data_IF_279539331762
#
_entry.id   IF_279539331762
#
_cell.length_a   1.000
_cell.length_b   1.000
_cell.length_c   1.000
_cell.angle_alpha   90.00
_cell.angle_beta   90.00
_cell.angle_gamma   90.00
#
_symmetry.space_group_name_H-M   'P 1'
#
loop_
_entity.id
_entity.type
_entity.pdbx_description
1 polymer ?
#
# COMPACT_ATOMS: atom_id res chain seq x y z
N UNK A 1 7.42 11.57 29.03
CA UNK A 1 7.75 10.19 28.50
C UNK A 1 6.67 10.19 26.77
N UNK A 2 6.99 10.32 25.62
CA UNK A 2 5.67 10.52 24.81
C UNK A 2 6.99 10.24 23.50
N UNK A 3 6.92 8.56 23.35
CA UNK A 3 7.71 8.24 22.13
C UNK A 3 6.85 9.52 20.65
N UNK A 4 7.40 10.31 20.30
CA UNK A 4 6.83 10.85 19.49
C UNK A 4 7.24 10.19 18.03
N UNK A 5 6.35 8.81 17.91
CA UNK A 5 6.73 8.32 16.54
C UNK A 5 6.58 9.02 15.39
N UNK A 6 7.18 9.32 14.66
CA UNK A 6 7.66 10.40 13.57
C UNK A 6 6.12 10.13 11.80
N UNK A 7 5.97 11.73 11.57
CA UNK A 7 4.68 11.88 11.94
C UNK A 7 3.77 10.92 10.53
N UNK A 8 2.69 10.96 10.52
CA UNK A 8 2.01 9.61 10.23
C UNK A 8 1.92 9.64 8.40
N UNK A 9 2.32 10.42 7.81
CA UNK A 9 2.55 10.76 5.95
C UNK A 9 3.82 10.23 5.64
N UNK A 10 4.83 10.46 6.65
CA UNK A 10 5.74 9.86 5.71
C UNK A 10 6.71 8.32 5.58
N UNK A 11 5.66 7.89 6.26
CA UNK A 11 6.13 6.00 6.43
C UNK A 11 5.14 5.45 5.69
N UNK A 12 4.01 5.70 5.37
CA UNK A 12 3.00 5.38 4.47
C UNK A 12 3.31 5.94 2.82
N UNK A 13 4.23 6.94 2.92
CA UNK A 13 4.38 7.76 1.61
C UNK A 13 6.07 7.27 1.53
N UNK A 14 6.94 6.71 2.00
CA UNK A 14 8.24 6.02 1.51
C UNK A 14 8.00 5.68 0.09
N UNK A 15 7.77 6.56 -1.23
CA UNK A 15 6.29 6.13 -2.07
C UNK A 15 7.02 4.96 -2.87
N UNK A 16 7.85 3.71 -2.07
CA UNK A 16 8.64 2.79 -3.29
C UNK A 16 8.24 1.47 -2.94
N UNK A 17 6.71 1.18 -2.01
CA UNK A 17 6.37 0.13 -1.27
C UNK A 17 5.59 -0.83 -2.05
N UNK A 18 5.01 0.14 -3.27
CA UNK A 18 4.01 -0.97 -4.17
C UNK A 18 4.12 -0.48 -5.69
N UNK A 19 5.39 -0.81 -6.62
CA UNK A 19 5.45 -1.15 -7.64
C UNK A 19 5.02 -2.67 -8.11
N UNK A 20 3.54 -2.59 -8.09
CA UNK A 20 2.74 -3.82 -8.90
C UNK A 20 2.71 -3.96 -9.94
N UNK A 21 3.67 -4.49 -10.69
CA UNK A 21 3.53 -3.89 -11.92
C UNK A 21 2.77 -5.39 -12.19
N UNK A 22 1.48 -5.31 -12.79
CA UNK A 22 0.47 -6.08 -13.24
C UNK A 22 0.89 -7.12 -14.14
N UNK A 23 0.87 -8.74 -13.48
CA UNK A 23 1.67 -10.06 -14.61
C UNK A 23 0.73 -9.66 -15.61
N UNK A 24 1.23 -10.34 -16.71
CA UNK A 24 1.53 -10.36 -18.31
C UNK A 24 0.05 -11.09 -18.30
N UNK A 25 -1.01 -9.86 -19.27
CA UNK A 25 -2.42 -10.17 -20.19
C UNK A 25 -2.28 -10.78 -21.10
N UNK A 26 -2.44 -11.89 -20.97
CA UNK A 26 -2.48 -13.01 -22.55
C UNK A 26 -3.96 -12.34 -23.11
N UNK A 27 -3.31 -12.16 -24.20
CA UNK A 27 -4.41 -11.96 -25.36
C UNK A 27 -5.65 -12.82 -25.86
N UNK A 28 -6.58 -12.63 -25.14
CA UNK A 28 -7.96 -13.79 -26.22
C UNK A 28 -8.00 -13.49 -27.59
N UNK A 29 -7.69 -14.28 -28.54
CA UNK A 29 -8.02 -13.94 -29.87
C UNK A 29 -9.94 -14.54 -29.41
N UNK A 30 -10.36 -14.04 -30.74
CA UNK A 30 -11.59 -13.72 -30.80
C UNK A 30 -12.34 -14.16 -31.92
N UNK A 31 -11.59 -14.99 -32.91
CA UNK A 31 -12.65 -15.33 -33.78
C UNK A 31 -14.32 -16.34 -34.20
N UNK A 32 -15.22 -16.16 -34.21
CA UNK A 32 -16.05 -16.41 -34.28
C UNK A 32 -17.86 -16.47 -34.23
N UNK A 33 -18.04 -15.74 -35.76
CA UNK A 33 -20.25 -16.47 -35.60
C UNK A 33 -21.10 -15.65 -35.34
N UNK A 34 -21.65 -14.64 -35.45
CA UNK A 34 -23.02 -13.86 -35.71
C UNK A 34 -24.12 -15.49 -35.82
N UNK A 35 -24.97 -15.39 -34.73
CA UNK A 35 -26.40 -15.73 -34.76
C UNK A 35 -27.07 -16.50 -33.58
N UNK A 36 -28.04 -15.95 -33.02
CA UNK A 36 -28.62 -15.92 -32.01
C UNK A 36 -29.47 -15.16 -31.11
N UNK A 37 -29.72 -14.23 -31.52
CA UNK A 37 -29.95 -12.34 -31.35
C UNK A 37 -30.72 -12.13 -29.88
N UNK A 38 -32.16 -12.75 -29.43
CA UNK A 38 -32.73 -12.10 -28.70
C UNK A 38 -32.17 -13.29 -27.02
N UNK A 39 -31.77 -14.82 -26.86
CA UNK A 39 -31.62 -15.12 -25.81
C UNK A 39 -30.09 -15.12 -25.27
N UNK A 40 -29.31 -14.38 -26.55
CA UNK A 40 -27.75 -14.37 -25.85
C UNK A 40 -28.36 -12.56 -25.04
N UNK A 41 -29.06 -12.39 -25.69
CA UNK A 41 -29.27 -10.32 -24.88
C UNK A 41 -29.70 -10.39 -23.61
N UNK A 42 -30.85 -11.79 -23.68
CA UNK A 42 -31.07 -11.84 -22.09
C UNK A 42 -29.99 -12.43 -21.34
N UNK A 43 -29.89 -13.33 -21.79
CA UNK A 43 -28.38 -13.63 -20.73
C UNK A 43 -27.44 -12.57 -20.62
N UNK A 44 -27.13 -12.03 -21.78
CA UNK A 44 -26.20 -10.75 -21.22
C UNK A 44 -26.28 -10.08 -20.39
N UNK A 45 -27.78 -9.47 -20.01
CA UNK A 45 -28.26 -8.51 -19.63
C UNK A 45 -28.46 -9.09 -17.86
N UNK A 46 -29.30 -10.36 -17.93
CA UNK A 46 -28.75 -11.27 -16.94
C UNK A 46 -27.32 -10.79 -16.23
N UNK A 47 -26.47 -11.51 -17.11
CA UNK A 47 -25.14 -11.48 -16.39
C UNK A 47 -24.56 -10.37 -16.11
N UNK A 48 -25.12 -9.04 -16.71
CA UNK A 48 -24.15 -7.97 -16.58
C UNK A 48 -25.56 -7.39 -14.95
N UNK A 49 -26.07 -7.93 -14.66
CA UNK A 49 -27.51 -7.65 -13.81
C UNK A 49 -26.56 -8.74 -12.40
N UNK A 50 -26.65 -9.53 -12.59
CA UNK A 50 -25.00 -10.79 -11.58
C UNK A 50 -24.01 -9.84 -11.36
N UNK A 51 -23.30 -9.41 -12.55
CA UNK A 51 -21.61 -8.88 -12.39
C UNK A 51 -21.90 -7.42 -11.56
N UNK A 52 -23.19 -6.57 -11.98
CA UNK A 52 -23.45 -5.45 -11.02
C UNK A 52 -23.40 -5.74 -9.12
N UNK A 53 -23.24 -6.62 -8.82
CA UNK A 53 -22.99 -7.32 -7.70
C UNK A 53 -22.05 -7.07 -6.79
N UNK A 54 -20.77 -6.94 -7.31
CA UNK A 54 -19.02 -6.32 -6.78
C UNK A 54 -18.35 -5.13 -7.49
N UNK A 55 -18.27 -4.33 -6.65
CA UNK A 55 -17.68 -3.09 -7.32
C UNK A 55 -16.07 -3.93 -7.65
N UNK A 56 -15.51 -3.41 -8.25
CA UNK A 56 -13.89 -3.31 -8.48
C UNK A 56 -13.21 -3.84 -7.39
N UNK A 57 -13.56 -2.52 -6.15
CA UNK A 57 -13.17 -3.21 -4.93
C UNK A 57 -13.37 -4.44 -4.28
N UNK A 58 -14.27 -4.62 -4.09
CA UNK A 58 -14.79 -6.11 -3.46
C UNK A 58 -14.48 -7.44 -4.57
N UNK A 59 -14.29 -7.30 -5.93
CA UNK A 59 -13.49 -7.97 -6.69
C UNK A 59 -12.19 -8.56 -5.90
N UNK A 60 -11.50 -7.77 -6.01
CA UNK A 60 -10.13 -7.43 -6.06
C UNK A 60 -9.72 -8.28 -4.45
N UNK A 61 -10.64 -7.07 -3.55
CA UNK A 61 -9.90 -7.86 -1.96
C UNK A 61 -10.80 -9.35 -1.88
N UNK A 62 -11.91 -9.72 -2.67
CA UNK A 62 -11.84 -11.26 -2.93
C UNK A 62 -11.05 -12.48 -3.21
N UNK A 63 -10.25 -11.53 -3.97
CA UNK A 63 -8.85 -12.15 -4.63
C UNK A 63 -7.11 -11.50 -4.37
N UNK A 64 -7.06 -11.21 -3.13
CA UNK A 64 -5.99 -10.81 -2.56
C UNK A 64 -4.87 -11.90 -2.22
N UNK A 65 -5.81 -13.14 -1.54
CA UNK A 65 -4.94 -14.78 -1.45
C UNK A 65 -4.19 -14.96 -2.71
N UNK A 66 -4.60 -14.24 -3.63
CA UNK A 66 -3.81 -14.96 -5.20
C UNK A 66 -3.24 -14.22 -5.56
N UNK A 67 -2.80 -12.53 -5.38
CA UNK A 67 -2.14 -11.75 -5.59
C UNK A 67 -1.08 -11.80 -4.54
N UNK A 68 -1.77 -12.12 -3.12
CA UNK A 68 -0.34 -12.13 -1.94
C UNK A 68 0.62 -13.31 -2.50
N UNK A 69 0.17 -14.46 -2.87
CA UNK A 69 0.94 -15.61 -3.37
C UNK A 69 1.33 -15.65 -4.18
N UNK A 70 1.44 -14.58 -5.43
CA UNK A 70 1.93 -14.00 -6.23
C UNK A 70 3.29 -13.29 -5.96
N UNK A 71 3.14 -12.68 -4.99
CA UNK A 71 4.14 -11.85 -4.71
C UNK A 71 5.06 -12.75 -3.85
N UNK A 72 4.59 -13.76 -3.26
CA UNK A 72 5.11 -14.78 -2.22
C UNK A 72 5.96 -15.22 -2.72
N UNK A 73 5.33 -15.77 -3.80
CA UNK A 73 6.39 -16.55 -4.88
C UNK A 73 7.71 -16.07 -5.74
N UNK A 74 8.04 -14.76 -6.04
CA UNK A 74 9.31 -14.05 -6.34
C UNK A 74 10.21 -14.21 -5.09
N UNK A 75 9.68 -14.12 -3.73
CA UNK A 75 10.82 -14.55 -2.57
C UNK A 75 10.74 -15.92 -2.11
N UNK A 76 10.32 -16.79 -2.32
CA UNK A 76 10.26 -18.15 -1.45
C UNK A 76 9.34 -18.72 -2.23
N UNK A 77 9.79 -20.16 -2.34
CA UNK A 77 8.99 -21.33 -3.22
C UNK A 77 8.36 -22.51 -1.98
N UNK A 78 7.27 -22.00 -1.76
CA UNK A 78 6.25 -23.29 -0.89
C UNK A 78 6.62 -24.38 -1.97
N UNK A 79 6.29 -25.28 -0.83
CA UNK A 79 6.13 -26.59 -1.04
C UNK A 79 4.13 -26.92 -0.91
N UNK A 80 3.63 -27.92 -1.37
CA UNK A 80 2.10 -28.29 -1.37
C UNK A 80 1.88 -27.91 0.39
N UNK A 81 2.40 -28.73 1.04
CA UNK A 81 1.81 -28.41 2.59
C UNK A 81 2.70 -27.32 3.14
N UNK A 82 3.19 -26.69 2.89
CA UNK A 82 3.74 -25.12 3.28
C UNK A 82 2.51 -23.81 3.08
N UNK A 83 2.43 -24.17 1.69
CA UNK A 83 1.22 -23.20 0.94
C UNK A 83 0.01 -23.23 1.17
N UNK A 84 -0.41 -24.84 1.77
CA UNK A 84 -2.18 -25.28 2.67
C UNK A 84 -1.34 -24.16 3.81
N UNK A 85 -0.80 -24.80 4.24
CA UNK A 85 -0.70 -23.91 6.06
C UNK A 85 -0.43 -22.53 5.96
N UNK A 86 -0.17 -21.52 4.55
CA UNK A 86 0.25 -20.34 4.63
C UNK A 86 -1.54 -19.68 4.06
N UNK A 87 -1.82 -21.01 3.24
CA UNK A 87 -3.48 -20.53 2.54
C UNK A 87 -4.65 -20.58 4.04
N UNK A 88 -4.56 -21.16 5.21
CA UNK A 88 -4.99 -20.90 6.62
C UNK A 88 -5.20 -19.92 7.25
N UNK A 89 -3.58 -19.82 7.39
CA UNK A 89 -3.45 -18.93 7.90
C UNK A 89 -4.19 -17.53 7.70
N UNK A 90 -3.57 -17.14 6.46
CA UNK A 90 -3.91 -15.95 5.76
C UNK A 90 -5.71 -16.02 5.62
N UNK A 91 -6.04 -16.49 5.41
CA UNK A 91 -7.71 -16.47 5.62
C UNK A 91 -8.06 -16.13 7.11
N UNK A 92 -7.69 -16.92 7.91
CA UNK A 92 -7.79 -15.84 9.49
C UNK A 92 -7.48 -14.69 9.15
N UNK A 93 -6.15 -14.53 8.67
CA UNK A 93 -5.57 -13.02 8.44
C UNK A 93 -6.67 -11.43 7.85
N UNK A 94 -7.56 -12.45 6.74
CA UNK A 94 -8.48 -12.02 6.23
C UNK A 94 -9.59 -12.03 6.33
N UNK A 95 -10.53 -12.51 7.67
CA UNK A 95 -11.23 -12.28 8.29
C UNK A 95 -11.49 -11.83 9.47
N UNK A 96 -9.79 -11.61 10.29
CA UNK A 96 -9.57 -10.75 10.61
C UNK A 96 -10.11 -9.34 10.31
N UNK A 97 -9.09 -8.95 9.19
CA UNK A 97 -9.46 -7.96 8.65
C UNK A 97 -10.75 -7.10 8.49
N UNK A 98 -11.41 -8.39 7.63
CA UNK A 98 -12.91 -7.54 7.42
C UNK A 98 -13.90 -7.20 8.63
N UNK A 99 -13.45 -8.10 9.68
CA UNK A 99 -14.18 -8.33 11.02
C UNK A 99 -13.92 -6.92 12.12
N UNK A 100 -12.51 -6.62 12.14
CA UNK A 100 -12.07 -5.46 12.80
C UNK A 100 -11.51 -4.59 12.29
N UNK A 101 -10.88 -4.25 11.54
CA UNK A 101 -10.15 -2.84 10.19
C UNK A 101 -11.21 -2.61 9.48
N UNK A 102 -12.11 -3.26 8.61
CA UNK A 102 -12.70 -2.72 7.51
C UNK A 102 -14.05 -2.03 8.24
N UNK A 103 -14.57 -1.98 9.30
CA UNK A 103 -15.52 -1.11 10.06
C UNK A 103 -14.92 0.26 10.69
N UNK A 104 -13.60 0.19 11.03
CA UNK A 104 -13.12 1.30 11.33
C UNK A 104 -12.59 2.47 10.00
N UNK A 105 -12.01 1.46 9.08
CA UNK A 105 -11.77 2.14 7.74
C UNK A 105 -12.96 2.26 7.07
N UNK A 106 -14.48 2.32 7.20
CA UNK A 106 -15.60 2.74 6.74
C UNK A 106 -15.55 4.37 7.42
N UNK A 107 -15.43 3.88 8.93
CA UNK A 107 -15.71 5.40 9.63
C UNK A 107 -14.57 6.23 9.40
N UNK A 108 -13.63 6.26 8.90
CA UNK A 108 -12.39 7.39 8.70
C UNK A 108 -13.11 7.88 7.44
N UNK A 109 -13.64 6.90 6.77
CA UNK A 109 -14.13 7.17 5.17
C UNK A 109 -15.54 8.90 5.03
N UNK A 110 -16.19 8.15 6.38
CA UNK A 110 -17.13 9.29 7.03
C UNK A 110 -16.40 10.46 7.77
N UNK A 111 -15.39 9.79 8.40
CA UNK A 111 -14.94 11.61 8.87
C UNK A 111 -14.50 12.00 8.14
N UNK A 112 -13.69 11.77 6.86
CA UNK A 112 -12.99 12.48 5.94
C UNK A 112 -14.17 12.87 4.94
N UNK A 113 -15.33 12.95 4.50
CA UNK A 113 -16.91 13.56 3.97
C UNK A 113 -17.02 14.73 4.86
N UNK A 114 -16.94 14.66 6.49
CA UNK A 114 -17.17 15.44 7.15
C UNK A 114 -15.88 16.69 7.16
N UNK A 115 -14.60 16.09 7.11
CA UNK A 115 -13.60 16.95 7.12
C UNK A 115 -13.61 17.75 5.30
N UNK A 116 -14.54 17.60 4.52
CA UNK A 116 -14.72 18.24 3.57
C UNK A 116 -15.73 19.30 3.76
N UNK A 117 -16.62 19.18 4.37
CA UNK A 117 -17.71 19.93 4.68
C UNK A 117 -16.94 20.97 5.60
N UNK A 118 -15.84 21.07 6.66
CA UNK A 118 -15.16 22.03 7.20
C UNK A 118 -14.28 22.94 6.52
N UNK A 119 -14.16 22.95 5.54
CA UNK A 119 -12.94 23.43 4.21
C UNK A 119 -11.60 22.84 4.91
N UNK A 120 -11.74 21.79 5.48
CA UNK A 120 -10.26 20.64 5.71
C UNK A 120 -9.70 21.49 6.38
N UNK A 121 -9.83 21.21 7.95
CA UNK A 121 -9.32 22.30 8.80
C UNK A 121 -8.12 21.31 9.58
N UNK A 122 -6.96 21.92 9.31
CA UNK A 122 -5.32 21.04 9.57
C UNK A 122 -5.34 20.20 10.69
N UNK A 123 -6.29 20.67 11.89
CA UNK A 123 -6.08 19.70 13.02
C UNK A 123 -6.85 18.02 12.71
N UNK A 124 -8.02 18.51 12.06
CA UNK A 124 -8.90 17.32 11.43
C UNK A 124 -7.84 16.56 10.41
N UNK A 125 -7.06 17.07 9.81
CA UNK A 125 -6.34 16.38 8.88
C UNK A 125 -5.16 15.68 9.61
N UNK A 126 -4.57 16.15 10.34
CA UNK A 126 -4.02 15.67 11.65
C UNK A 126 -3.98 14.71 12.06
N UNK A 127 -5.15 14.79 12.67
CA UNK A 127 -6.16 12.94 13.76
C UNK A 127 -6.41 12.66 12.34
N UNK A 128 -6.74 12.44 10.58
CA UNK A 128 -7.32 11.57 10.03
C UNK A 128 -6.03 10.85 9.79
N UNK A 129 -4.71 11.56 9.74
CA UNK A 129 -3.45 11.35 9.27
C UNK A 129 -3.08 10.20 10.46
N UNK A 130 -3.16 10.81 11.27
CA UNK A 130 -2.46 9.85 12.87
C UNK A 130 -3.39 8.47 12.47
N UNK A 131 -4.84 8.47 12.09
CA UNK A 131 -5.78 7.24 12.32
C UNK A 131 -5.67 6.31 11.48
N UNK A 132 -4.84 6.82 10.57
CA UNK A 132 -4.57 6.39 9.21
C UNK A 132 -3.16 5.21 9.21
N UNK A 133 -2.32 5.95 9.92
CA UNK A 133 -1.25 5.41 10.53
C UNK A 133 -1.85 4.37 11.74
N UNK A 134 -2.33 4.41 12.55
CA UNK A 134 -2.01 3.15 13.78
C UNK A 134 -3.57 2.31 13.12
N UNK A 135 -3.99 2.52 11.62
CA UNK A 135 -5.34 1.28 11.17
C UNK A 135 -3.77 0.75 10.56
N UNK A 136 -2.59 1.02 9.87
CA UNK A 136 -1.40 0.38 9.44
C UNK A 136 -0.68 -0.77 10.21
N UNK A 137 -0.01 0.06 11.31
CA UNK A 137 0.32 -0.47 12.20
C UNK A 137 -0.55 -1.76 12.52
N UNK A 138 -1.73 -1.75 12.88
CA UNK A 138 -2.60 -2.97 13.26
C UNK A 138 -2.28 -4.25 12.48
N UNK A 139 -2.82 -3.27 10.71
CA UNK A 139 -2.55 -4.35 9.50
C UNK A 139 -1.09 -5.37 9.28
N UNK A 140 0.23 -4.18 9.58
CA UNK A 140 1.10 -4.87 9.84
C UNK A 140 1.50 -5.87 10.83
N UNK A 141 1.48 -5.44 12.33
CA UNK A 141 2.00 -6.59 13.13
C UNK A 141 0.88 -7.73 13.09
N UNK A 142 -0.24 -8.15 12.71
CA UNK A 142 -1.18 -9.01 12.17
C UNK A 142 -0.36 -9.78 10.49
N UNK A 143 0.26 -9.38 9.47
CA UNK A 143 0.57 -9.36 8.34
C UNK A 143 2.48 -10.21 8.86
N UNK A 144 3.00 -9.36 9.86
CA UNK A 144 4.08 -10.04 10.47
C UNK A 144 3.98 -11.21 11.33
N UNK A 145 2.91 -10.79 12.13
CA UNK A 145 2.55 -12.85 12.68
C UNK A 145 2.76 -14.06 11.40
N UNK A 146 1.72 -13.59 11.04
CA UNK A 146 1.71 -14.66 9.49
C UNK A 146 2.71 -14.70 9.02
N UNK A 147 4.02 -13.33 8.42
CA UNK A 147 4.90 -13.90 8.22
C UNK A 147 6.05 -14.89 8.99
N UNK A 148 5.98 -14.55 10.15
CA UNK A 148 6.76 -15.52 11.15
C UNK A 148 6.68 -16.82 11.08
N UNK A 149 5.07 -17.29 11.18
CA UNK A 149 4.81 -18.68 11.49
C UNK A 149 4.77 -19.30 10.10
N UNK A 150 5.10 -18.66 8.92
CA UNK A 150 5.27 -18.57 7.86
C UNK A 150 7.14 -19.32 7.67
N UNK A 151 7.79 -18.48 7.84
CA UNK A 151 9.19 -19.08 8.64
C UNK A 151 9.78 -20.09 8.99
N UNK A 152 8.48 -20.29 10.13
CA UNK A 152 9.10 -21.22 11.00
C UNK A 152 8.83 -22.65 10.42
N UNK A 153 7.68 -22.65 8.75
CA UNK A 153 7.71 -23.73 8.39
C UNK A 153 8.75 -23.95 7.57
N UNK A 154 9.57 -22.97 6.86
CA UNK A 154 10.64 -23.04 5.83
C UNK A 154 12.34 -23.51 6.37
N UNK A 155 12.23 -24.74 4.88
CA UNK A 155 13.57 -25.58 5.41
C UNK A 155 15.03 -24.71 5.06
N UNK A 156 15.89 -24.97 6.11
CA UNK A 156 17.17 -23.88 5.49
C UNK A 156 17.66 -23.66 4.35
N UNK A 157 17.48 -24.49 3.04
CA UNK A 157 17.52 -24.18 1.70
C UNK A 157 16.50 -22.48 1.38
N UNK A 158 15.26 -23.22 2.02
CA UNK A 158 14.05 -22.02 1.34
C UNK A 158 14.89 -20.66 2.54
N UNK A 159 15.39 -20.98 3.39
CA UNK A 159 15.56 -19.21 4.30
C UNK A 159 17.09 -18.87 3.58
N UNK A 160 17.58 -19.54 3.06
CA UNK A 160 19.00 -19.08 1.70
C UNK A 160 18.20 -18.36 0.86
N UNK A 161 17.32 -18.89 0.00
CA UNK A 161 16.80 -18.47 -1.55
C UNK A 161 16.03 -17.30 -1.05
N UNK A 162 15.00 -16.91 0.57
CA UNK A 162 14.05 -16.08 0.50
C UNK A 162 15.50 -14.74 0.81
N UNK A 163 16.53 -15.14 1.60
CA UNK A 163 17.92 -13.67 1.50
C UNK A 163 18.53 -13.72 0.87
N UNK A 164 18.61 -14.39 -0.35
CA UNK A 164 18.89 -14.42 -1.64
C UNK A 164 18.17 -13.22 -2.88
N UNK A 165 16.97 -13.62 -2.15
CA UNK A 165 15.93 -12.90 -3.16
C UNK A 165 16.18 -11.38 -2.94
N UNK A 166 15.67 -11.70 -1.22
CA UNK A 166 15.84 -9.70 -0.82
C UNK A 166 17.21 -9.25 -1.23
N UNK A 167 18.13 -9.87 -0.97
CA UNK A 167 19.52 -8.99 -1.20
C UNK A 167 19.44 -9.15 -2.86
N UNK A 168 18.95 -9.91 -3.80
CA UNK A 168 18.57 -9.41 -5.72
C UNK A 168 17.83 -8.18 -5.75
N UNK A 169 16.68 -8.48 -4.68
CA UNK A 169 15.71 -6.89 -5.13
C UNK A 169 16.47 -5.62 -4.89
N UNK A 170 17.18 -6.18 -3.15
CA UNK A 170 18.05 -4.54 -2.98
C UNK A 170 19.06 -3.63 -4.43
N UNK A 171 19.87 -4.80 -5.17
CA UNK A 171 20.42 -4.72 -6.04
C UNK A 171 20.19 -4.10 -7.36
N UNK A 172 18.53 -4.75 -7.40
CA UNK A 172 17.68 -3.73 -8.74
C UNK A 172 17.67 -2.52 -8.35
N UNK A 173 16.68 -2.34 -6.89
CA UNK A 173 16.23 -0.70 -6.92
C UNK A 173 17.59 0.12 -6.68
N UNK A 174 19.04 -0.32 -6.07
CA UNK A 174 19.85 0.25 -6.39
C UNK A 174 20.03 0.75 -7.90
N UNK A 175 20.32 0.19 -8.47
CA UNK A 175 20.57 0.16 -10.03
C UNK A 175 19.33 0.96 -10.32
N UNK A 176 17.94 0.76 -10.71
CA UNK A 176 17.06 1.56 -10.66
C UNK A 176 17.03 3.32 -10.10
N UNK A 177 17.52 3.04 -9.41
CA UNK A 177 17.36 4.55 -7.88
C UNK A 177 18.45 5.50 -7.77
N UNK A 178 19.33 5.20 -7.83
CA UNK A 178 21.20 5.57 -7.71
C UNK A 178 21.19 6.22 -8.82
N UNK A 179 21.21 5.95 -9.96
CA UNK A 179 21.20 6.62 -11.55
C UNK A 179 20.68 7.35 -11.67
N UNK A 180 18.85 7.94 -10.98
CA UNK A 180 18.17 9.31 -11.41
C UNK A 180 19.21 10.50 -11.22
N UNK A 181 18.77 11.26 -12.08
CA UNK A 181 19.14 12.71 -11.48
C UNK A 181 18.33 13.38 -10.44
N UNK A 182 18.26 14.53 -9.64
CA UNK A 182 17.81 15.12 -9.08
C UNK A 182 16.20 15.99 -9.51
N UNK A 183 16.92 15.79 -11.15
CA UNK A 183 15.01 16.90 -11.79
C UNK A 183 14.23 15.12 -12.13
N UNK A 184 14.90 14.08 -12.57
CA UNK A 184 14.16 12.91 -12.56
C UNK A 184 13.46 12.25 -11.55
N UNK A 185 14.24 12.20 -10.06
CA UNK A 185 13.60 12.21 -9.27
C UNK A 185 12.57 13.13 -8.88
N UNK A 186 12.40 14.31 -8.83
CA UNK A 186 11.15 15.23 -8.71
C UNK A 186 10.17 15.17 -9.43
N UNK A 187 10.38 14.57 -10.71
CA UNK A 187 9.55 14.55 -11.93
C UNK A 187 8.77 13.31 -11.42
N UNK A 188 9.26 12.23 -11.33
CA UNK A 188 8.80 10.83 -11.11
C UNK A 188 7.79 11.28 -9.48
N UNK A 189 8.49 12.14 -8.58
CA UNK A 189 7.42 12.42 -7.38
C UNK A 189 5.98 13.24 -7.75
N UNK A 190 6.12 14.36 -8.86
CA UNK A 190 5.49 14.89 -9.49
C UNK A 190 4.17 14.25 -9.52
N UNK A 191 4.65 13.77 -10.60
CA UNK A 191 3.85 12.60 -11.73
C UNK A 191 3.25 11.53 -10.35
N UNK A 192 3.63 10.60 -9.55
CA UNK A 192 2.94 9.94 -8.48
C UNK A 192 2.17 11.24 -7.91
N UNK A 193 2.25 12.10 -7.34
CA UNK A 193 1.19 12.76 -6.79
C UNK A 193 0.06 13.16 -7.67
N UNK A 194 0.25 13.81 -8.83
CA UNK A 194 -0.76 13.63 -10.02
C UNK A 194 -1.60 12.79 -10.22
N UNK A 195 -1.27 11.14 -10.08
CA UNK A 195 -1.85 10.21 -10.56
C UNK A 195 -2.58 10.17 -9.38
N UNK A 196 -1.93 9.93 -8.17
CA UNK A 196 -3.08 9.35 -7.01
C UNK A 196 -3.96 10.50 -6.62
N UNK A 197 -3.84 11.77 -6.43
CA UNK A 197 -4.48 13.01 -6.39
C UNK A 197 -6.01 12.75 -7.71
N UNK A 198 -5.37 12.64 -9.06
CA UNK A 198 -6.39 12.72 -10.29
C UNK A 198 -7.18 11.38 -10.32
N UNK A 199 -6.90 10.28 -9.61
CA UNK A 199 -7.72 9.07 -9.19
C UNK A 199 -8.56 9.64 -8.66
N UNK A 200 -8.58 10.19 -7.32
CA UNK A 200 -10.01 10.59 -6.49
C UNK A 200 -10.62 12.14 -6.99
N UNK A 201 -10.23 12.73 -7.23
CA UNK A 201 -10.47 14.34 -7.93
C UNK A 201 -10.93 14.59 -9.35
N UNK A 202 -10.01 13.77 -10.23
CA UNK A 202 -9.94 14.05 -11.97
C UNK A 202 -8.91 14.90 -11.78
N UNK A 203 -8.82 14.92 -13.08
CA UNK A 203 -7.09 15.82 -13.37
C UNK A 203 -7.12 17.61 -12.71
N UNK A 204 -5.70 17.34 -12.64
CA UNK A 204 -5.54 18.73 -11.65
C UNK A 204 -5.55 20.00 -12.43
N UNK A 205 -6.22 20.90 -12.05
CA UNK A 205 -6.19 22.13 -12.60
C UNK A 205 -4.90 23.09 -12.27
N UNK A 206 -4.96 24.03 -13.64
CA UNK A 206 -3.72 24.34 -13.27
C UNK A 206 -2.44 25.10 -12.07
N UNK A 207 -3.61 25.82 -10.99
CA UNK A 207 -2.81 25.74 -9.34
C UNK A 207 -3.09 24.44 -8.70
N UNK A 208 -3.36 23.42 -8.77
CA UNK A 208 -3.07 22.37 -8.32
C UNK A 208 -2.32 21.98 -8.38
N UNK A 209 -1.86 21.68 -9.73
CA UNK A 209 -0.77 21.25 -10.45
C UNK A 209 0.83 21.94 -10.26
N UNK A 210 0.68 23.16 -10.09
CA UNK A 210 1.37 23.88 -9.47
C UNK A 210 2.23 24.26 -8.03
N UNK A 211 1.18 23.81 -7.63
CA UNK A 211 1.16 23.63 -5.85
C UNK A 211 1.83 21.99 -5.49
N UNK A 212 1.61 21.30 -6.60
CA UNK A 212 2.36 19.63 -6.72
C UNK A 212 3.86 19.85 -7.39
N UNK A 213 4.20 20.67 -7.95
CA UNK A 213 5.50 21.06 -8.21
C UNK A 213 6.30 21.80 -7.28
N UNK A 214 5.46 22.84 -6.30
CA UNK A 214 5.99 23.89 -5.58
C UNK A 214 6.18 23.01 -4.25
N UNK A 215 5.55 22.18 -3.67
CA UNK A 215 5.05 20.86 -2.65
C UNK A 215 6.34 20.33 -2.66
N UNK A 216 6.70 19.12 -4.18
CA UNK A 216 7.90 18.39 -4.27
C UNK A 216 9.22 19.07 -4.54
N UNK A 217 9.37 20.18 -4.39
CA UNK A 217 10.55 20.98 -4.37
C UNK A 217 10.95 21.10 -2.97
N UNK A 218 9.99 21.21 -2.25
CA UNK A 218 10.41 21.27 -0.99
C UNK A 218 10.53 20.45 -0.20
N UNK A 219 10.89 18.92 -0.93
CA UNK A 219 10.71 17.75 -0.15
C UNK A 219 12.39 17.35 -0.17
N UNK A 220 12.90 16.47 0.82
CA UNK A 220 13.79 16.08 1.28
C UNK A 220 14.66 14.34 0.19
N UNK A 221 15.24 15.02 -0.68
CA UNK A 221 15.34 13.33 -1.38
C UNK A 221 15.66 12.75 -0.28
N UNK A 222 14.85 11.45 -0.34
CA UNK A 222 15.49 9.97 0.94
C UNK A 222 15.85 8.79 0.07
N UNK A 223 15.48 8.60 -1.30
CA UNK A 223 15.74 7.37 -1.72
C UNK A 223 17.21 6.79 -1.54
N UNK A 224 18.18 8.08 -1.60
CA UNK A 224 19.20 6.94 -1.05
C UNK A 224 19.68 6.65 0.66
N UNK A 225 18.94 7.54 1.39
CA UNK A 225 19.09 7.34 2.96
C UNK A 225 17.98 6.13 3.25
N UNK A 226 17.01 5.47 2.27
CA UNK A 226 16.19 4.42 2.29
C UNK A 226 17.15 3.48 1.74
N UNK A 227 18.07 3.65 0.64
CA UNK A 227 18.87 2.14 0.02
C UNK A 227 19.74 1.67 1.19
N UNK A 228 20.06 2.74 1.65
CA UNK A 228 21.41 2.57 2.59
C UNK A 228 20.79 2.11 4.14
N UNK A 229 19.65 2.10 4.30
CA UNK A 229 18.99 1.65 5.52
C UNK A 229 18.72 0.48 5.48
N UNK A 230 17.92 0.25 4.11
CA UNK A 230 17.57 -0.72 3.73
C UNK A 230 18.42 -2.14 3.64
N UNK A 231 19.76 -1.97 3.17
CA UNK A 231 20.63 -2.47 2.81
C UNK A 231 20.91 -3.12 4.11
N UNK A 232 21.42 -2.38 4.93
CA UNK A 232 21.95 -2.47 6.81
C UNK A 232 20.61 -3.75 7.46
N UNK A 233 19.64 -3.35 7.30
CA UNK A 233 18.43 -4.02 7.66
C UNK A 233 18.33 -5.34 6.74
N UNK A 234 18.63 -5.44 6.00
CA UNK A 234 18.30 -6.95 5.44
C UNK A 234 19.51 -7.68 5.55
N UNK A 235 20.99 -7.29 5.70
CA UNK A 235 21.93 -7.74 6.25
C UNK A 235 21.75 -8.23 7.30
N UNK A 236 21.09 -7.72 8.35
CA UNK A 236 20.98 -8.06 9.58
C UNK A 236 19.90 -9.09 9.78
N UNK A 237 18.55 -9.03 8.69
CA UNK A 237 17.83 -10.01 9.03
C UNK A 237 18.18 -11.51 8.21
N UNK A 238 19.53 -11.10 7.10
CA UNK A 238 19.74 -12.35 6.57
C UNK A 238 20.68 -13.11 7.52
N UNK A 239 21.83 -12.47 8.56
CA UNK A 239 22.37 -13.39 9.61
C UNK A 239 21.06 -13.98 10.58
N UNK A 240 19.86 -13.46 11.08
CA UNK A 240 18.98 -14.08 12.03
C UNK A 240 18.47 -15.38 11.04
N UNK A 241 17.90 -14.89 9.75
CA UNK A 241 17.37 -16.09 9.20
C UNK A 241 18.43 -17.20 8.63
N UNK A 242 19.48 -17.29 8.53
CA UNK A 242 20.58 -18.14 8.44
C UNK A 242 20.97 -18.82 9.33
N UNK A 243 21.57 -18.33 10.46
CA UNK A 243 21.77 -19.03 11.58
C UNK A 243 20.62 -19.71 12.28
N UNK A 244 19.65 -19.16 11.93
CA UNK A 244 17.89 -19.68 12.71
C UNK A 244 18.34 -20.01 13.95
N UNK A 245 18.34 -19.30 15.24
CA UNK A 245 18.52 -19.57 16.39
C UNK A 245 17.06 -20.23 16.75
N UNK A 246 16.86 -20.67 17.75
CA UNK A 246 15.37 -21.35 18.11
C UNK A 246 14.49 -20.14 18.62
N UNK A 247 14.79 -18.94 18.83
CA UNK A 247 14.00 -18.08 18.74
C UNK A 247 14.41 -16.82 17.67
N UNK A 248 14.74 -17.46 16.98
CA UNK A 248 15.09 -16.31 15.70
C UNK A 248 13.53 -15.52 15.24
N UNK A 249 12.51 -16.01 15.68
CA UNK A 249 11.40 -14.61 15.62
C UNK A 249 11.51 -13.54 16.20
N UNK A 250 11.80 -13.95 17.72
CA UNK A 250 12.19 -13.24 18.51
C UNK A 250 12.82 -12.14 18.43
N UNK A 251 13.84 -12.58 17.58
CA UNK A 251 15.37 -11.66 16.87
C UNK A 251 14.69 -10.29 16.29
N UNK A 252 13.81 -11.12 14.69
CA UNK A 252 13.42 -10.21 13.84
C UNK A 252 12.23 -9.33 14.61
N UNK A 253 11.39 -9.62 15.16
CA UNK A 253 10.29 -8.70 16.37
C UNK A 253 11.69 -7.44 16.99
N UNK A 254 12.35 -8.31 17.28
CA UNK A 254 13.57 -6.82 17.98
C UNK A 254 13.97 -6.03 17.20
N UNK A 255 14.80 -6.81 15.80
CA UNK A 255 15.13 -5.91 15.01
C UNK A 255 14.17 -4.84 14.32
N UNK A 256 12.77 -5.17 13.94
CA UNK A 256 11.77 -4.61 13.54
C UNK A 256 11.45 -3.48 14.50
N UNK A 257 11.24 -3.49 15.73
CA UNK A 257 11.22 -2.44 16.60
C UNK A 257 12.40 -1.83 16.95
N UNK A 258 13.03 -2.07 16.77
CA UNK A 258 14.59 -1.04 17.02
C UNK A 258 15.08 -0.18 16.06
N UNK A 259 14.26 -0.44 14.79
CA UNK A 259 14.37 0.16 13.74
C UNK A 259 14.34 1.38 13.53
N UNK A 260 13.01 2.13 13.99
CA UNK A 260 13.31 3.76 13.96
C UNK A 260 13.97 4.32 15.07
N UNK A 261 15.24 4.07 15.96
CA UNK A 261 15.99 4.33 17.09
C UNK A 261 17.37 4.07 15.98
N UNK A 262 17.12 3.30 15.26
CA UNK A 262 18.30 2.92 14.41
C UNK A 262 18.71 4.15 13.10
N UNK A 263 17.90 4.68 12.87
CA UNK A 263 17.75 5.54 11.63
C UNK A 263 18.67 6.75 11.69
N UNK A 264 18.78 6.96 10.74
CA UNK A 264 19.99 8.18 10.94
C UNK A 264 19.59 9.71 11.39
N UNK A 265 19.88 10.64 12.00
CA UNK A 265 19.32 11.91 12.31
C UNK A 265 18.64 12.95 10.78
N UNK A 266 19.60 12.61 10.30
CA UNK A 266 19.03 13.45 9.04
C UNK A 266 18.09 12.56 7.86
N UNK A 267 18.01 11.58 8.02
CA UNK A 267 17.12 10.24 7.29
C UNK A 267 15.76 10.90 8.05
N UNK A 268 15.28 10.23 9.66
CA UNK A 268 14.64 10.99 10.60
C UNK A 268 13.79 12.49 10.29
N UNK A 269 14.93 13.32 10.11
CA UNK A 269 14.50 14.84 10.09
C UNK A 269 13.88 15.14 8.45
N UNK A 270 14.25 14.33 7.79
CA UNK A 270 13.75 14.52 6.54
C UNK A 270 12.39 13.61 6.16
N UNK A 271 12.47 12.48 6.48
CA UNK A 271 11.33 11.89 6.99
C UNK A 271 9.90 12.58 7.53
N UNK A 272 10.46 13.08 8.55
CA UNK A 272 9.51 14.14 9.23
C UNK A 272 8.80 15.32 8.32
N UNK A 273 9.88 15.93 7.99
CA UNK A 273 9.74 17.27 6.82
C UNK A 273 9.11 16.77 5.77
N UNK A 274 9.29 15.88 5.41
CA UNK A 274 8.43 15.85 3.53
C UNK A 274 6.98 14.97 4.36
N UNK A 275 6.52 14.26 5.40
CA UNK A 275 5.62 13.92 5.83
C UNK A 275 4.78 15.45 6.42
N UNK A 276 4.50 16.02 6.57
CA UNK A 276 4.35 17.83 6.72
C UNK A 276 4.51 18.20 5.42
N UNK A 277 5.39 18.54 4.59
CA UNK A 277 4.76 19.12 3.25
C UNK A 277 3.99 18.29 2.57
N UNK A 278 3.96 16.80 2.41
CA UNK A 278 2.79 15.90 1.81
C UNK A 278 1.19 16.61 2.66
N UNK A 279 1.03 16.71 3.85
CA UNK A 279 -0.14 17.16 4.44
C UNK A 279 -0.52 18.20 4.37
N UNK A 280 0.28 18.88 3.94
CA UNK A 280 -0.08 20.87 3.65
C UNK A 280 -0.53 21.00 1.91
N UNK A 281 0.33 20.15 0.99
CA UNK A 281 0.54 19.84 0.14
C UNK A 281 -1.25 19.55 -0.45
N UNK A 282 -1.83 18.58 0.22
CA UNK A 282 -2.51 17.57 -0.19
C UNK A 282 -4.03 18.81 0.24
N UNK A 283 -3.72 18.96 1.73
CA UNK A 283 -4.77 19.65 2.29
C UNK A 283 -5.20 20.84 0.92
N UNK A 284 -4.07 22.04 0.74
CA UNK A 284 -4.29 22.83 -0.17
C UNK A 284 -4.54 22.45 -1.42
N UNK A 285 -4.43 20.87 -2.01
CA UNK A 285 -5.20 20.72 -3.02
C UNK A 285 -7.03 20.58 -3.10
N UNK A 286 -6.96 19.94 -1.71
CA UNK A 286 -8.41 19.59 -1.38
C UNK A 286 -8.96 21.33 -1.30
N UNK A 287 -8.50 21.91 -0.40
CA UNK A 287 -9.16 23.37 -0.71
C UNK A 287 -9.39 23.88 -1.78
N UNK A 288 -8.83 23.84 -2.49
CA UNK A 288 -8.65 24.11 -4.23
C UNK A 288 -9.36 23.78 -5.11
N UNK A 289 -10.20 22.70 -4.67
CA UNK A 289 -10.95 21.66 -5.44
C UNK A 289 -12.43 22.33 -6.77
N UNK A 290 -12.43 22.17 -7.26
CA UNK A 290 -13.16 22.51 -7.89
C UNK A 290 -15.06 21.72 -7.52
N UNK A 291 -15.93 22.36 -8.01
CA UNK A 291 -17.43 21.80 -7.99
C UNK A 291 -17.31 20.20 -8.50
N UNK A 292 -16.89 20.10 -9.44
CA UNK A 292 -16.50 18.92 -10.45
C UNK A 292 -15.65 17.66 -9.59
N UNK A 293 -14.42 18.56 -8.84
CA UNK A 293 -13.93 17.48 -8.11
C UNK A 293 -14.04 17.16 -7.15
N UNK A 294 -15.11 17.86 -6.34
CA UNK A 294 -15.59 17.99 -5.01
C UNK A 294 -16.59 16.53 -5.26
N UNK A 295 -17.58 16.42 -6.24
CA UNK A 295 -18.38 15.80 -6.82
C UNK A 295 -17.79 14.71 -6.89
N UNK A 296 -17.10 14.46 -7.82
CA UNK A 296 -16.50 12.94 -7.85
C UNK A 296 -15.44 12.22 -6.92
N UNK A 297 -15.02 13.34 -5.56
CA UNK A 297 -14.06 13.23 -4.30
C UNK A 297 -15.38 12.10 -3.57
N UNK A 298 -16.14 12.67 -3.28
CA UNK A 298 -17.67 12.31 -2.54
C UNK A 298 -18.12 10.85 -3.03
N UNK A 299 -18.47 11.12 -4.41
CA UNK A 299 -18.60 9.59 -4.69
C UNK A 299 -18.04 8.64 -4.46
N UNK A 300 -16.58 9.03 -5.06
CA UNK A 300 -15.78 8.10 -4.47
C UNK A 300 -15.20 7.49 -3.13
N UNK A 301 -15.44 8.46 -2.24
CA UNK A 301 -15.56 7.90 -0.44
C UNK A 301 -16.77 7.14 -0.32
N UNK A 302 -17.84 7.75 -0.84
CA UNK A 302 -18.92 7.02 -0.31
C UNK A 302 -18.72 5.21 -0.64
N UNK A 303 -18.54 5.30 -1.86
CA UNK A 303 -18.66 4.12 -2.85
C UNK A 303 -17.52 3.01 -1.79
N UNK A 304 -16.32 3.64 -1.68
CA UNK A 304 -15.75 3.02 -1.61
C UNK A 304 -16.32 2.44 0.15
N UNK A 305 -16.18 3.36 1.17
CA UNK A 305 -17.32 3.05 2.19
C UNK A 305 -18.46 2.12 2.27
N UNK A 306 -19.38 2.07 1.42
CA UNK A 306 -20.57 1.48 1.26
C UNK A 306 -19.78 -0.28 0.87
N UNK A 307 -18.64 -0.44 -0.24
CA UNK A 307 -17.78 -1.55 -0.82
C UNK A 307 -17.16 -1.85 0.80
N UNK A 308 -16.42 -1.15 1.85
CA UNK A 308 -16.00 -1.98 2.78
C UNK A 308 -16.95 -2.06 3.69
N UNK A 309 -18.12 -1.71 3.79
CA UNK A 309 -18.71 -1.67 5.02
C UNK A 309 -19.43 -3.22 4.50
N UNK A 310 -19.91 -3.63 3.13
CA UNK A 310 -20.46 -4.63 2.57
C UNK A 310 -19.61 -5.73 2.63
N UNK A 311 -18.30 -5.63 2.31
CA UNK A 311 -16.91 -6.83 2.77
C UNK A 311 -17.09 -7.18 4.11
N UNK A 312 -17.54 -6.36 5.27
CA UNK A 312 -17.50 -6.09 6.68
C UNK A 312 -18.08 -7.04 7.47
N UNK A 313 -19.32 -7.79 6.50
CA UNK A 313 -20.49 -8.65 7.00
C UNK A 313 -20.24 -9.58 5.76
N UNK A 314 -19.77 -10.13 5.43
CA UNK A 314 -18.49 -11.27 4.22
C UNK A 314 -17.89 -12.55 5.13
#
# INVERSE_FOLDING_TARGET
MSNAVSGPLSRAWDADHLDIKPGPTRAIDRSGGLNGRPFRFVFWCLLAFTLSGCSATQFIYNRVDILVRWYLDDYVSLDREQQARFDDRFDLLIEWHRRDELPGYALLLDDALTILDDDVPLQATRQMADQIEAAAIRLQDQFLALLLSTGEDLSPEQREAFVEALMAKQEEFEADRLERSDEAYRADLEERFDDQLSRYLGPMTVPQADRITTGVAEMTRLDRFWLEDRRVWIAQLSDILLVAEPNWPDQVLTLIAGRDGALLPAYKEGIDHNGEVILQLSRDILRARTDKQDRKLRGRLVSLRDDLAALAVQ
#
